data_IF_461706217284
#
_entry.id   IF_461706217284
#
_cell.length_a   1.000
_cell.length_b   1.000
_cell.length_c   1.000
_cell.angle_alpha   90.00
_cell.angle_beta   90.00
_cell.angle_gamma   90.00
#
_symmetry.space_group_name_H-M   'P 1'
#
loop_
_entity.id
_entity.type
_entity.pdbx_description
1 polymer ?
#
# COMPACT_ATOMS: atom_id res chain seq x y z
N UNK A 1 -19.37 7.65 -15.83
CA UNK A 1 -19.49 6.26 -15.87
C UNK A 1 -20.34 5.73 -14.62
N UNK A 2 -20.02 6.25 -13.29
CA UNK A 2 -20.38 5.32 -12.09
C UNK A 2 -22.40 5.77 -12.38
N UNK A 3 -22.68 7.06 -12.67
CA UNK A 3 -23.99 7.13 -12.79
C UNK A 3 -24.90 6.58 -13.73
N UNK A 4 -23.67 5.90 -14.82
CA UNK A 4 -24.49 5.33 -16.52
C UNK A 4 -24.65 4.04 -16.45
N UNK A 5 -23.69 3.40 -15.74
CA UNK A 5 -24.22 2.14 -15.35
C UNK A 5 -25.03 1.33 -13.69
N UNK A 6 -26.52 0.65 -13.96
CA UNK A 6 -27.27 0.11 -12.95
C UNK A 6 -26.60 -0.24 -11.79
N UNK A 7 -25.56 -1.46 -12.32
CA UNK A 7 -25.31 -2.44 -11.28
C UNK A 7 -24.36 -2.15 -10.40
N UNK A 8 -23.42 -0.65 -11.27
CA UNK A 8 -22.33 -0.25 -10.67
C UNK A 8 -22.74 1.18 -9.60
N UNK A 9 -23.99 1.45 -10.36
CA UNK A 9 -24.92 2.42 -9.01
C UNK A 9 -24.93 1.94 -7.83
N UNK A 10 -25.96 0.50 -8.01
CA UNK A 10 -26.16 -0.28 -6.85
C UNK A 10 -24.78 -0.41 -6.31
N UNK A 11 -23.85 -1.39 -6.52
CA UNK A 11 -22.90 -1.84 -5.80
C UNK A 11 -22.05 -0.51 -4.96
N UNK A 12 -21.97 0.60 -5.75
CA UNK A 12 -21.95 1.61 -5.04
C UNK A 12 -22.59 2.21 -3.91
N UNK A 13 -23.91 1.95 -3.90
CA UNK A 13 -24.94 1.97 -2.71
C UNK A 13 -24.88 1.29 -1.83
N UNK A 14 -24.13 0.07 -2.48
CA UNK A 14 -24.00 -0.82 -1.16
C UNK A 14 -23.00 -0.70 0.04
N UNK A 15 -21.66 -0.13 -0.85
CA UNK A 15 -21.00 0.30 -0.07
C UNK A 15 -20.86 1.52 0.71
N UNK A 16 -21.37 2.34 0.41
CA UNK A 16 -21.94 3.63 1.07
C UNK A 16 -22.85 3.19 1.96
N UNK A 17 -23.95 2.15 2.08
CA UNK A 17 -24.41 2.31 2.78
C UNK A 17 -23.91 1.02 4.31
N UNK A 18 -23.12 0.40 4.01
CA UNK A 18 -21.98 -0.32 4.68
C UNK A 18 -21.11 0.29 5.58
N UNK A 19 -20.84 1.56 5.09
CA UNK A 19 -19.99 2.98 5.29
C UNK A 19 -20.73 3.36 6.50
N UNK A 20 -21.91 3.96 6.27
CA UNK A 20 -23.05 4.35 7.03
C UNK A 20 -23.39 3.62 8.71
N UNK A 21 -23.36 2.10 8.11
CA UNK A 21 -23.53 1.44 9.21
C UNK A 21 -22.70 1.51 9.98
N UNK A 22 -21.23 0.79 9.00
CA UNK A 22 -19.96 1.41 10.59
C UNK A 22 -19.56 2.68 11.42
N UNK A 23 -20.33 3.91 10.37
CA UNK A 23 -19.85 5.20 10.82
C UNK A 23 -20.82 5.66 11.96
N UNK A 24 -22.21 5.08 11.44
CA UNK A 24 -23.30 5.75 12.24
C UNK A 24 -24.07 4.52 12.77
N UNK A 25 -24.05 3.83 13.62
CA UNK A 25 -24.72 2.60 13.56
C UNK A 25 -26.56 2.76 13.87
N UNK A 26 -26.23 4.14 14.69
CA UNK A 26 -28.28 4.53 14.66
C UNK A 26 -29.15 4.59 13.10
N UNK A 27 -28.65 5.35 12.34
CA UNK A 27 -28.72 5.40 11.39
C UNK A 27 -28.48 3.81 9.85
N UNK A 28 -28.21 2.90 10.19
CA UNK A 28 -27.92 1.58 9.68
C UNK A 28 -29.61 1.49 9.54
N UNK A 29 -29.83 0.70 8.36
CA UNK A 29 -30.92 -0.03 8.08
C UNK A 29 -30.22 -1.46 8.02
N UNK A 30 -30.81 -2.79 8.35
CA UNK A 30 -30.02 -3.85 8.80
C UNK A 30 -30.19 -4.52 7.01
N UNK A 31 -29.44 -4.94 7.04
CA UNK A 31 -29.10 -5.82 5.43
C UNK A 31 -29.45 -5.04 4.07
N UNK A 32 -29.28 -3.64 4.36
CA UNK A 32 -29.96 -2.79 3.43
C UNK A 32 -28.41 -3.02 2.06
N UNK A 33 -27.45 -2.61 2.89
CA UNK A 33 -25.91 -2.94 1.66
C UNK A 33 -26.51 -4.47 0.81
N UNK A 34 -26.49 -5.66 1.83
CA UNK A 34 -26.55 -6.91 1.29
C UNK A 34 -27.40 -6.56 0.23
N UNK A 35 -28.40 -6.34 0.34
CA UNK A 35 -29.91 -6.55 -0.68
C UNK A 35 -29.25 -5.39 -1.98
N UNK A 36 -28.59 -4.33 -1.69
CA UNK A 36 -28.11 -3.77 -2.65
C UNK A 36 -26.93 -4.35 -3.64
N UNK A 37 -25.99 -4.96 -2.71
CA UNK A 37 -25.11 -6.01 -3.58
C UNK A 37 -25.51 -6.76 -4.48
N UNK A 38 -26.66 -7.87 -4.19
CA UNK A 38 -27.28 -8.93 -5.11
C UNK A 38 -27.82 -8.34 -6.09
N UNK A 39 -28.47 -7.19 -5.80
CA UNK A 39 -29.30 -6.53 -7.05
C UNK A 39 -27.92 -5.98 -8.25
N UNK A 40 -26.74 -5.60 -8.03
CA UNK A 40 -25.85 -5.54 -8.67
C UNK A 40 -25.46 -7.00 -9.37
N UNK A 41 -25.35 -7.55 -7.94
CA UNK A 41 -24.61 -9.58 -8.40
C UNK A 41 -25.78 -10.23 -9.72
N UNK A 42 -26.96 -9.75 -9.29
CA UNK A 42 -27.68 -10.49 -10.05
C UNK A 42 -28.08 -9.72 -11.83
N UNK A 43 -27.64 -8.40 -11.88
CA UNK A 43 -27.74 -7.76 -12.97
C UNK A 43 -26.61 -7.89 -13.68
N UNK A 44 -25.14 -8.42 -13.14
CA UNK A 44 -24.00 -8.75 -13.54
C UNK A 44 -23.92 -10.49 -14.29
N UNK A 45 -24.84 -10.91 -13.36
CA UNK A 45 -25.26 -12.62 -13.87
C UNK A 45 -25.14 -12.32 -15.23
N UNK A 46 -26.68 -11.80 -15.36
CA UNK A 46 -27.55 -11.47 -16.74
C UNK A 46 -26.81 -11.26 -17.75
N UNK A 47 -25.63 -10.56 -17.55
CA UNK A 47 -24.84 -9.52 -18.85
C UNK A 47 -23.45 -10.64 -18.87
N UNK A 48 -23.17 -11.51 -18.29
CA UNK A 48 -22.33 -12.21 -18.61
C UNK A 48 -22.56 -13.49 -19.69
N UNK A 49 -23.79 -14.07 -19.80
CA UNK A 49 -24.26 -14.88 -21.21
C UNK A 49 -24.55 -13.92 -22.38
N UNK A 50 -23.89 -12.87 -21.93
CA UNK A 50 -23.94 -11.24 -23.50
C UNK A 50 -22.25 -11.79 -24.22
N UNK A 51 -22.56 -11.79 -25.07
CA UNK A 51 -20.56 -11.77 -25.25
C UNK A 51 -20.36 -10.53 -25.56
N UNK A 52 -20.51 -9.34 -25.73
CA UNK A 52 -20.68 -7.71 -25.81
C UNK A 52 -20.88 -7.12 -24.57
N UNK A 53 -21.59 -7.23 -23.55
CA UNK A 53 -22.39 -6.88 -22.02
C UNK A 53 -21.60 -7.39 -21.26
N UNK A 54 -20.75 -8.91 -21.71
CA UNK A 54 -19.83 -8.63 -20.40
C UNK A 54 -18.49 -8.68 -20.34
N UNK A 55 -18.09 -7.83 -21.53
CA UNK A 55 -16.97 -7.44 -21.43
C UNK A 55 -17.16 -6.39 -20.91
N UNK A 56 -18.02 -5.38 -21.31
CA UNK A 56 -18.50 -3.90 -21.25
C UNK A 56 -17.68 -3.47 -19.81
N UNK A 57 -17.47 -2.09 -19.92
CA UNK A 57 -16.53 -1.46 -19.09
C UNK A 57 -17.82 -1.19 -17.62
N UNK A 58 -18.99 -1.06 -17.79
CA UNK A 58 -19.74 -1.35 -16.97
C UNK A 58 -19.88 -2.77 -16.01
N UNK A 59 -19.97 -3.72 -16.84
CA UNK A 59 -19.65 -4.93 -16.03
C UNK A 59 -18.31 -5.16 -15.25
N UNK A 60 -17.64 -4.79 -15.85
CA UNK A 60 -15.69 -4.89 -15.13
C UNK A 60 -15.53 -4.35 -14.31
N UNK A 61 -16.10 -2.69 -14.40
CA UNK A 61 -16.63 -2.04 -12.83
C UNK A 61 -17.07 -2.45 -11.95
N UNK A 62 -18.03 -2.80 -12.24
CA UNK A 62 -18.81 -3.54 -11.13
C UNK A 62 -18.42 -4.88 -10.71
N UNK A 63 -17.97 -5.78 -11.16
CA UNK A 63 -17.49 -6.87 -10.62
C UNK A 63 -15.93 -6.35 -9.96
N UNK A 64 -15.34 -5.24 -10.17
CA UNK A 64 -14.54 -4.44 -9.35
C UNK A 64 -14.45 -4.08 -8.22
N UNK A 65 -16.02 -3.42 -8.04
CA UNK A 65 -16.42 -3.41 -6.81
C UNK A 65 -17.08 -4.32 -5.92
N UNK A 66 -17.70 -5.75 -7.04
CA UNK A 66 -18.16 -6.85 -5.69
C UNK A 66 -16.07 -7.16 -4.99
N UNK A 67 -15.47 -7.07 -5.94
CA UNK A 67 -13.52 -7.42 -5.54
C UNK A 67 -13.59 -6.70 -4.07
N UNK A 68 -14.26 -5.76 -4.03
CA UNK A 68 -13.67 -4.55 -3.01
C UNK A 68 -14.80 -4.64 -2.37
N UNK A 69 -16.10 -5.04 -2.24
CA UNK A 69 -17.33 -5.59 -1.27
C UNK A 69 -16.65 -6.82 -0.50
N UNK A 70 -16.50 -8.11 -0.96
CA UNK A 70 -15.34 -9.55 -0.35
C UNK A 70 -14.51 -8.72 0.88
N UNK A 71 -13.56 -8.33 -0.56
CA UNK A 71 -12.15 -7.51 0.25
C UNK A 71 -12.65 -6.82 1.88
N UNK A 72 -13.39 -5.87 1.95
CA UNK A 72 -13.82 -5.16 2.87
C UNK A 72 -14.53 -6.12 4.03
N UNK A 73 -15.58 -7.09 3.61
CA UNK A 73 -16.20 -7.96 4.54
C UNK A 73 -14.92 -9.34 4.93
N UNK A 74 -13.72 -9.02 5.11
CA UNK A 74 -12.68 -10.45 4.78
C UNK A 74 -13.57 -11.50 4.45
N UNK A 75 -14.29 -11.81 2.88
CA UNK A 75 -14.57 -12.80 2.51
C UNK A 75 -13.36 -12.96 1.39
N UNK A 76 -12.49 -13.57 1.56
CA UNK A 76 -11.21 -13.48 0.64
C UNK A 76 -11.32 -14.01 -0.42
N UNK A 77 -12.56 -15.70 0.08
CA UNK A 77 -12.69 -16.98 -0.98
C UNK A 77 -13.21 -15.82 -2.08
N UNK A 78 -14.21 -14.88 -1.71
CA UNK A 78 -15.14 -13.91 -2.46
C UNK A 78 -14.57 -13.48 -3.33
N UNK A 79 -13.25 -12.62 -2.89
CA UNK A 79 -12.51 -11.12 -3.19
C UNK A 79 -11.44 -12.47 -4.64
N UNK A 80 -11.02 -13.44 -4.02
CA UNK A 80 -10.21 -14.24 -5.25
C UNK A 80 -11.55 -14.51 -6.27
N UNK A 81 -12.52 -15.12 -6.09
CA UNK A 81 -13.19 -15.38 -7.35
C UNK A 81 -13.36 -13.89 -8.05
N UNK A 82 -13.69 -13.30 -7.51
CA UNK A 82 -13.85 -11.82 -8.20
C UNK A 82 -12.75 -11.79 -9.15
N UNK A 83 -11.43 -11.21 -8.70
CA UNK A 83 -10.35 -10.57 -8.95
C UNK A 83 -10.36 -11.84 -9.92
N UNK A 84 -10.14 -13.14 -10.55
CA UNK A 84 -9.68 -14.07 -11.25
C UNK A 84 -11.07 -14.20 -12.11
N UNK A 85 -12.44 -13.81 -11.96
CA UNK A 85 -13.49 -13.30 -13.15
C UNK A 85 -12.95 -12.09 -13.48
N UNK A 86 -12.79 -10.85 -13.54
CA UNK A 86 -11.76 -9.76 -13.77
C UNK A 86 -10.75 -10.21 -15.27
N UNK A 87 -9.71 -10.77 -14.05
CA UNK A 87 -8.86 -11.10 -15.42
C UNK A 87 -9.04 -11.92 -16.46
N UNK A 88 -10.28 -13.04 -15.84
CA UNK A 88 -11.03 -13.94 -17.31
C UNK A 88 -11.57 -12.79 -18.61
N UNK A 89 -12.73 -12.44 -18.05
CA UNK A 89 -13.32 -11.00 -18.59
C UNK A 89 -12.26 -9.86 -19.51
N UNK A 90 -11.43 -9.30 -18.86
CA UNK A 90 -10.44 -8.30 -19.18
C UNK A 90 -9.35 -8.93 -20.55
N UNK A 91 -9.14 -10.36 -20.16
CA UNK A 91 -8.35 -11.17 -21.03
C UNK A 91 -9.43 -11.43 -22.45
N UNK A 92 -10.86 -11.62 -22.19
CA UNK A 92 -11.89 -11.80 -23.39
C UNK A 92 -11.99 -10.37 -24.04
N UNK A 93 -11.84 -9.10 -23.24
CA UNK A 93 -11.97 -7.75 -23.74
C UNK A 93 -10.72 -7.38 -24.94
N UNK A 94 -9.36 -8.37 -24.51
CA UNK A 94 -8.42 -7.96 -25.51
C UNK A 94 -7.20 -7.87 -24.92
N UNK A 95 -7.49 -8.04 -23.22
CA UNK A 95 -5.95 -7.43 -22.21
C UNK A 95 -6.44 -6.42 -21.71
N UNK A 96 -5.25 -6.00 -20.91
CA UNK A 96 -5.70 -4.89 -19.84
C UNK A 96 -5.43 -3.52 -20.40
N UNK A 97 -4.74 -3.48 -21.66
CA UNK A 97 -4.56 -2.70 -22.60
C UNK A 97 -5.85 -2.40 -23.28
N UNK A 98 -6.88 -3.04 -23.35
CA UNK A 98 -7.90 -2.66 -24.24
C UNK A 98 -8.80 -1.18 -22.72
N UNK A 99 -8.47 -1.71 -22.07
CA UNK A 99 -9.73 -0.73 -20.57
C UNK A 99 -8.30 0.82 -20.31
N UNK A 100 -7.78 0.85 -21.28
CA UNK A 100 -6.42 1.91 -20.56
C UNK A 100 -7.25 3.27 -21.26
N UNK A 101 -7.86 3.13 -22.03
CA UNK A 101 -8.34 4.52 -22.38
C UNK A 101 -9.13 5.24 -21.11
N UNK A 102 -10.00 4.24 -20.22
CA UNK A 102 -10.47 4.58 -19.18
C UNK A 102 -9.80 4.69 -17.97
N UNK A 103 -9.42 6.03 -18.24
CA UNK A 103 -7.97 5.76 -16.78
C UNK A 103 -8.57 5.90 -15.46
N UNK A 104 -10.01 6.16 -15.40
CA UNK A 104 -10.21 6.40 -13.78
C UNK A 104 -10.33 4.76 -13.54
N UNK A 105 -11.03 3.64 -14.05
CA UNK A 105 -11.36 1.99 -14.32
C UNK A 105 -9.54 1.51 -13.64
N UNK A 106 -8.79 2.09 -15.05
CA UNK A 106 -7.48 1.87 -14.74
C UNK A 106 -6.59 1.93 -13.34
N UNK A 107 -6.82 2.66 -12.71
CA UNK A 107 -6.18 3.62 -11.36
C UNK A 107 -7.10 2.89 -10.58
N UNK A 108 -8.45 2.64 -10.58
CA UNK A 108 -9.25 1.65 -9.43
C UNK A 108 -9.02 0.16 -9.53
N UNK A 109 -8.29 -0.23 -10.70
CA UNK A 109 -8.17 -1.97 -10.67
C UNK A 109 -7.01 -1.92 -9.74
N UNK A 110 -6.14 -1.07 -10.49
CA UNK A 110 -4.61 -1.05 -9.81
C UNK A 110 -4.60 -0.80 -8.05
N UNK A 111 -5.68 0.18 -7.50
CA UNK A 111 -5.46 0.13 -6.17
C UNK A 111 -6.27 -0.66 -5.31
N UNK A 112 -7.35 -1.10 -6.25
CA UNK A 112 -7.86 -2.52 -5.29
C UNK A 112 -6.75 -3.76 -4.92
N UNK A 113 -6.00 -3.76 -6.39
CA UNK A 113 -5.45 -4.95 -6.55
C UNK A 113 -4.34 -5.08 -5.45
N UNK A 114 -3.47 -3.42 -5.35
CA UNK A 114 -2.59 -3.71 -4.61
C UNK A 114 -2.82 -3.19 -2.72
N UNK A 115 -4.02 -2.96 -2.83
CA UNK A 115 -4.62 -3.19 -1.85
C UNK A 115 -4.76 -4.71 -0.70
N UNK A 116 -4.86 -5.27 -1.74
CA UNK A 116 -5.02 -6.93 -1.39
C UNK A 116 -3.67 -7.46 -1.65
N UNK A 117 -3.01 -7.23 -2.47
CA UNK A 117 -1.69 -7.50 -2.60
C UNK A 117 -0.45 -7.47 -1.09
N UNK A 118 -0.77 -6.13 -0.26
CA UNK A 118 -0.55 -6.25 1.01
C UNK A 118 -1.04 -6.91 1.75
N UNK A 119 -2.27 -7.55 1.81
CA UNK A 119 -2.72 -8.25 2.72
C UNK A 119 -2.36 -9.54 2.65
N UNK A 120 -2.48 -10.19 1.37
CA UNK A 120 -1.98 -11.55 0.80
C UNK A 120 -0.44 -11.60 0.69
N UNK A 121 0.33 -10.86 0.86
CA UNK A 121 2.29 -10.54 0.44
C UNK A 121 2.69 -11.43 -0.68
N UNK A 122 1.57 -11.15 -1.61
CA UNK A 122 1.42 -11.52 -3.50
C UNK A 122 1.97 -10.10 -4.04
N UNK A 123 2.34 -10.61 -5.04
CA UNK A 123 2.88 -9.56 -6.18
C UNK A 123 1.40 -9.10 -7.00
N UNK A 124 1.49 -7.97 -7.10
CA UNK A 124 -0.12 -7.44 -7.72
C UNK A 124 -0.56 -7.93 -9.10
N UNK A 125 -1.93 -8.77 -9.53
CA UNK A 125 -2.30 -9.07 -10.35
C UNK A 125 -2.41 -8.42 -11.78
N UNK A 126 -2.22 -7.47 -11.32
CA UNK A 126 -2.31 -6.26 -12.68
C UNK A 126 -1.22 -5.43 -12.57
N UNK A 127 -0.71 -4.97 -14.01
CA UNK A 127 0.09 -3.93 -13.99
C UNK A 127 0.23 -2.59 -14.15
N UNK A 128 1.33 -2.08 -13.65
CA UNK A 128 0.96 -0.76 -13.67
C UNK A 128 0.03 -0.39 -14.66
N UNK A 129 -0.46 1.22 -14.58
CA UNK A 129 -1.65 1.79 -15.54
C UNK A 129 -0.15 2.78 -15.87
N UNK A 130 0.88 3.04 -16.41
CA UNK A 130 1.81 3.77 -16.60
C UNK A 130 0.89 4.67 -17.87
N UNK A 131 0.18 4.48 -18.56
CA UNK A 131 -0.41 5.55 -19.46
C UNK A 131 -1.25 6.10 -18.58
N UNK A 132 -2.33 5.69 -17.84
CA UNK A 132 -3.19 6.77 -16.66
C UNK A 132 -2.29 7.43 -15.89
N UNK A 133 -1.20 7.00 -15.62
CA UNK A 133 -0.79 8.02 -14.98
C UNK A 133 0.36 8.91 -15.38
N UNK A 134 1.08 8.59 -16.29
CA UNK A 134 1.10 9.73 -17.33
C UNK A 134 0.82 10.89 -17.49
N UNK A 135 -0.90 10.19 -18.04
CA UNK A 135 -1.75 11.64 -18.09
C UNK A 135 -1.74 12.78 -16.93
N UNK A 136 -1.76 12.03 -15.72
CA UNK A 136 -2.17 12.91 -14.71
C UNK A 136 -1.26 13.58 -14.07
N UNK A 137 0.33 13.29 -14.20
CA UNK A 137 1.45 14.13 -14.22
C UNK A 137 1.89 15.02 -15.52
N UNK A 138 1.42 14.58 -16.59
CA UNK A 138 1.31 15.78 -17.90
C UNK A 138 0.09 17.19 -17.18
N UNK A 139 -0.85 17.12 -16.99
CA UNK A 139 -1.57 18.02 -16.20
C UNK A 139 -1.02 18.75 -15.06
N UNK A 140 -0.31 18.12 -14.32
CA UNK A 140 0.38 18.89 -13.49
C UNK A 140 2.15 19.33 -13.44
N UNK A 141 2.36 19.14 -14.94
CA UNK A 141 3.80 19.75 -15.43
C UNK A 141 4.92 19.28 -14.55
N UNK A 142 4.52 17.47 -14.20
CA UNK A 142 5.84 17.00 -13.53
C UNK A 142 6.99 15.95 -14.24
N UNK A 143 8.26 15.39 -14.12
CA UNK A 143 8.54 14.33 -14.60
C UNK A 143 7.94 13.12 -13.88
N UNK A 144 7.74 11.94 -14.53
CA UNK A 144 7.16 10.77 -13.43
C UNK A 144 8.51 10.26 -13.03
N UNK A 145 8.46 10.18 -11.82
CA UNK A 145 9.47 9.52 -10.96
C UNK A 145 9.83 7.81 -11.39
N UNK A 146 8.75 7.30 -12.08
CA UNK A 146 8.59 5.89 -12.45
C UNK A 146 9.26 5.91 -13.78
N UNK A 147 9.58 7.27 -14.18
CA UNK A 147 10.29 7.03 -15.45
C UNK A 147 11.85 7.14 -15.79
N UNK A 148 12.91 6.39 -16.21
CA UNK A 148 14.19 6.66 -15.91
C UNK A 148 14.30 7.45 -15.86
N UNK A 149 15.21 8.32 -14.94
CA UNK A 149 15.85 9.69 -14.56
C UNK A 149 17.19 9.69 -15.40
N UNK A 150 17.41 10.41 -16.96
CA UNK A 150 18.44 9.72 -17.57
C UNK A 150 19.78 10.71 -16.86
N UNK A 151 19.78 11.29 -15.93
CA UNK A 151 20.72 11.52 -14.93
C UNK A 151 20.69 12.16 -13.55
N UNK A 152 20.55 11.06 -12.51
CA UNK A 152 21.21 11.42 -11.12
C UNK A 152 22.71 10.23 -10.87
N UNK A 153 23.30 10.87 -11.66
CA UNK A 153 24.68 10.17 -11.14
C UNK A 153 25.29 10.92 -9.92
N UNK A 154 24.22 11.08 -8.98
CA UNK A 154 24.62 11.83 -7.53
C UNK A 154 24.68 10.59 -6.54
N UNK A 155 25.52 9.92 -6.07
CA UNK A 155 25.78 9.22 -5.08
C UNK A 155 24.70 9.32 -4.00
N UNK A 156 23.70 8.44 -3.90
CA UNK A 156 22.10 8.13 -3.32
C UNK A 156 23.10 7.53 -2.02
N UNK A 157 22.46 8.07 -0.75
CA UNK A 157 23.02 6.70 0.14
C UNK A 157 22.37 5.74 0.08
N UNK A 158 21.64 5.96 -0.47
CA UNK A 158 20.81 4.04 -0.97
C UNK A 158 21.04 3.46 -1.62
N UNK A 159 22.41 3.65 -2.59
CA UNK A 159 23.59 2.88 -3.37
C UNK A 159 24.18 2.12 -1.87
N UNK A 160 24.88 3.12 -1.16
CA UNK A 160 25.57 1.92 0.15
C UNK A 160 24.56 1.28 0.78
N UNK A 161 22.79 1.58 1.14
CA UNK A 161 22.01 0.79 1.58
C UNK A 161 22.26 -0.76 0.99
N UNK A 162 21.98 -0.43 -0.14
CA UNK A 162 21.39 -1.72 -1.18
C UNK A 162 22.71 -1.53 -2.60
N UNK A 163 23.87 -1.85 -2.65
CA UNK A 163 24.81 -2.09 -3.08
C UNK A 163 24.86 -2.82 -4.45
N UNK A 164 23.97 -4.11 -4.20
CA UNK A 164 23.79 -5.31 -4.97
C UNK A 164 21.96 -4.89 -5.19
N UNK A 165 21.51 -4.04 -5.31
CA UNK A 165 19.79 -4.19 -5.58
C UNK A 165 19.88 -2.90 -6.35
N UNK A 166 20.20 -2.50 -7.69
CA UNK A 166 20.01 -0.99 -7.86
C UNK A 166 18.13 -1.03 -7.96
N UNK A 167 17.05 -1.93 -8.74
CA UNK A 167 15.65 -1.86 -7.99
C UNK A 167 15.63 -1.23 -7.14
N UNK A 168 15.89 -1.38 -5.97
CA UNK A 168 15.36 -0.91 -4.57
C UNK A 168 16.13 0.46 -4.34
N UNK A 169 17.37 0.64 -4.70
CA UNK A 169 17.61 1.90 -4.83
C UNK A 169 16.88 2.97 -5.59
N UNK A 170 16.60 2.55 -6.60
CA UNK A 170 15.53 3.53 -7.00
C UNK A 170 14.16 3.55 -6.76
N UNK A 171 13.69 2.63 -6.39
CA UNK A 171 12.52 2.62 -5.21
C UNK A 171 12.58 3.96 -3.85
N UNK A 172 13.89 3.67 -3.68
CA UNK A 172 13.95 4.20 -1.86
C UNK A 172 14.46 6.09 -2.40
N UNK A 173 15.01 6.10 -3.74
CA UNK A 173 14.86 7.48 -4.00
C UNK A 173 13.85 8.19 -3.92
N UNK A 174 12.54 6.90 -4.76
CA UNK A 174 11.47 7.82 -4.87
C UNK A 174 10.89 8.01 -4.09
N UNK A 175 10.69 7.15 -3.02
CA UNK A 175 10.41 7.24 -2.04
C UNK A 175 10.53 8.37 -0.82
N UNK A 176 11.87 8.75 -1.19
CA UNK A 176 12.19 10.20 -0.74
C UNK A 176 12.40 10.83 -1.51
N UNK A 177 11.50 11.21 -2.40
CA UNK A 177 10.78 12.27 -3.26
C UNK A 177 9.54 12.42 -3.32
N UNK A 178 8.98 11.47 -2.50
CA UNK A 178 7.17 11.12 -2.57
C UNK A 178 7.06 11.92 -0.64
N UNK A 179 8.40 11.22 0.05
CA UNK A 179 8.40 12.24 1.16
C UNK A 179 8.40 13.39 1.51
N UNK A 180 9.00 13.92 0.46
CA UNK A 180 9.50 15.47 0.32
C UNK A 180 8.01 16.18 -0.14
N UNK A 181 7.64 15.82 -1.43
CA UNK A 181 6.24 15.97 -1.68
C UNK A 181 5.24 16.33 -0.82
N UNK A 182 4.57 15.66 0.02
CA UNK A 182 4.15 15.09 1.17
C UNK A 182 4.57 16.50 2.00
N UNK A 183 5.96 16.43 2.06
CA UNK A 183 6.42 17.80 2.94
C UNK A 183 5.91 18.98 2.95
N UNK A 184 5.79 18.61 1.02
CA UNK A 184 6.03 20.47 0.61
C UNK A 184 4.41 20.83 0.52
N UNK A 185 3.48 20.01 0.18
CA UNK A 185 2.28 19.73 -0.23
C UNK A 185 1.20 20.20 1.00
N UNK A 186 1.92 19.31 2.13
CA UNK A 186 0.62 19.76 3.57
C UNK A 186 1.07 21.34 3.67
N UNK A 187 1.47 22.07 3.41
CA UNK A 187 2.19 23.06 3.71
C UNK A 187 1.13 24.13 2.70
N UNK A 188 0.42 24.06 1.90
CA UNK A 188 -0.27 24.44 0.72
C UNK A 188 -1.37 24.12 0.31
N UNK A 189 -1.92 22.92 0.52
CA UNK A 189 -3.32 22.41 0.74
C UNK A 189 -3.39 21.30 1.63
N UNK A 190 -4.86 20.79 1.92
CA UNK A 190 -5.43 19.46 2.34
C UNK A 190 -5.15 18.53 1.31
N UNK A 191 -3.86 18.04 1.69
CA UNK A 191 -3.03 17.12 0.89
C UNK A 191 -4.14 15.61 0.78
N UNK A 192 -4.63 15.36 2.26
CA UNK A 192 -4.73 13.91 2.81
C UNK A 192 -6.42 13.99 2.42
N UNK A 193 -7.26 15.02 1.71
CA UNK A 193 -8.63 14.64 0.79
C UNK A 193 -8.04 14.80 -0.71
N UNK A 194 -6.71 14.58 -1.21
CA UNK A 194 -6.54 14.62 -2.70
C UNK A 194 -6.95 12.86 -3.22
N UNK A 195 -7.43 12.23 -3.41
CA UNK A 195 -7.22 10.96 -4.05
C UNK A 195 -6.94 10.71 -5.55
N UNK A 196 -6.19 11.73 -5.93
CA UNK A 196 -5.01 11.93 -6.76
C UNK A 196 -3.74 11.84 -6.10
N UNK A 197 -3.41 12.64 -5.73
CA UNK A 197 -1.73 12.12 -5.16
C UNK A 197 -1.86 10.76 -4.70
N UNK A 198 -2.64 10.32 -3.99
CA UNK A 198 -2.68 8.72 -3.75
C UNK A 198 -2.18 8.05 -4.81
N UNK A 199 -2.98 7.81 -5.73
CA UNK A 199 -3.39 7.34 -7.07
C UNK A 199 -1.73 7.46 -7.97
N UNK A 200 -0.77 8.69 -7.86
CA UNK A 200 0.07 8.72 -8.25
C UNK A 200 1.64 8.89 -7.96
N UNK A 201 1.14 8.83 -6.50
CA UNK A 201 2.54 9.12 -6.20
C UNK A 201 2.85 8.30 -5.07
N UNK A 202 1.34 7.08 -4.17
CA UNK A 202 1.80 6.12 -3.24
C UNK A 202 1.68 5.33 -3.71
N UNK A 203 0.38 4.62 -4.55
CA UNK A 203 0.06 3.58 -5.27
C UNK A 203 0.94 2.43 -5.74
N UNK A 204 1.79 3.69 -6.57
CA UNK A 204 2.62 3.12 -8.18
C UNK A 204 3.95 2.62 -7.20
N UNK A 205 4.18 3.57 -6.13
CA UNK A 205 5.09 2.88 -5.23
C UNK A 205 4.70 1.34 -4.15
N UNK A 206 4.08 1.74 -3.78
CA UNK A 206 3.37 0.13 -3.24
C UNK A 206 3.25 -1.20 -4.37
N UNK A 207 2.89 -1.12 -5.63
CA UNK A 207 2.74 -1.86 -6.38
C UNK A 207 4.77 -2.11 -7.03
N UNK A 208 5.08 -1.33 -7.20
CA UNK A 208 6.88 -1.65 -7.08
C UNK A 208 7.46 -2.37 -6.29
N UNK A 209 7.15 -1.94 -4.88
CA UNK A 209 7.54 -2.83 -4.12
C UNK A 209 6.81 -4.26 -3.63
N UNK A 210 5.63 -4.67 -4.30
CA UNK A 210 5.02 -5.78 -3.79
C UNK A 210 5.43 -6.33 -4.79
N UNK A 211 5.93 -5.84 -6.56
CA UNK A 211 6.32 -6.97 -7.34
C UNK A 211 8.10 -7.03 -6.90
N UNK A 212 8.42 -6.79 -6.34
CA UNK A 212 10.11 -6.79 -6.25
C UNK A 212 10.43 -8.17 -4.96
N UNK A 213 9.06 -8.87 -4.21
CA UNK A 213 9.09 -9.31 -3.36
C UNK A 213 9.93 -11.14 -3.57
N UNK A 214 10.69 -11.06 -2.85
CA UNK A 214 11.32 -12.40 -2.69
C UNK A 214 10.58 -13.79 -1.73
N UNK A 215 10.50 -14.57 -2.05
CA UNK A 215 9.88 -15.59 -1.14
C UNK A 215 11.49 -15.65 0.56
N UNK A 216 10.07 -16.14 1.29
CA UNK A 216 11.28 -16.51 2.72
C UNK A 216 12.56 -17.43 2.68
N UNK A 217 12.35 -18.52 1.44
CA UNK A 217 12.77 -19.79 1.63
C UNK A 217 14.34 -18.99 0.45
N UNK A 218 14.15 -18.34 -0.50
CA UNK A 218 14.60 -17.55 -1.38
C UNK A 218 16.24 -16.25 -0.20
N UNK A 219 15.73 -15.85 1.08
CA UNK A 219 16.29 -15.09 1.85
C UNK A 219 17.34 -15.78 2.69
N UNK A 220 18.42 -14.59 2.63
CA UNK A 220 19.52 -15.20 3.30
C UNK A 220 20.37 -14.06 3.46
N UNK A 221 21.81 -14.06 4.27
CA UNK A 221 22.57 -13.22 4.86
C UNK A 221 22.51 -12.24 4.25
N UNK A 222 22.82 -12.23 2.71
CA UNK A 222 23.08 -11.33 1.91
C UNK A 222 22.12 -10.33 1.22
N UNK A 223 20.97 -10.96 1.51
CA UNK A 223 19.99 -9.99 1.16
C UNK A 223 18.09 -9.70 2.20
N UNK A 224 18.65 -10.41 3.25
CA UNK A 224 17.82 -10.08 4.32
C UNK A 224 17.66 -8.62 4.33
N UNK A 225 18.42 -7.56 4.46
CA UNK A 225 18.58 -6.30 4.73
C UNK A 225 17.56 -5.45 3.87
N UNK A 226 17.67 -5.88 2.63
CA UNK A 226 16.57 -5.29 1.88
C UNK A 226 15.64 -5.69 1.75
N UNK A 227 15.44 -7.03 1.63
CA UNK A 227 13.75 -7.13 2.35
C UNK A 227 13.18 -6.83 3.30
N UNK A 228 14.28 -6.63 4.79
CA UNK A 228 13.58 -6.05 5.95
C UNK A 228 13.43 -4.58 5.60
N UNK A 229 14.17 -3.73 4.93
CA UNK A 229 13.83 -2.51 4.34
C UNK A 229 12.57 -2.47 3.05
N UNK A 230 12.69 -3.17 2.23
CA UNK A 230 11.20 -2.84 1.56
C UNK A 230 9.87 -3.59 2.39
N UNK A 231 9.74 -4.46 3.15
CA UNK A 231 8.89 -4.84 4.24
C UNK A 231 8.33 -3.30 5.04
N UNK A 232 9.69 -2.56 5.59
CA UNK A 232 9.44 -1.28 6.17
C UNK A 232 8.87 -0.30 5.49
N UNK A 233 9.35 -0.17 3.96
CA UNK A 233 8.88 0.77 3.00
C UNK A 233 7.22 -0.01 3.00
N UNK A 234 6.89 -0.86 2.91
CA UNK A 234 5.48 -1.35 2.71
C UNK A 234 4.76 -0.72 3.62
N UNK A 235 5.08 -0.83 5.03
CA UNK A 235 4.46 -0.64 6.37
C UNK A 235 4.48 0.92 6.19
N UNK A 236 5.34 1.77 6.07
CA UNK A 236 4.99 2.94 6.02
C UNK A 236 4.32 3.49 5.16
N UNK A 237 4.11 3.24 3.26
CA UNK A 237 3.32 3.41 2.47
C UNK A 237 1.52 3.04 2.97
N UNK A 238 1.76 1.57 3.55
CA UNK A 238 0.57 1.33 4.21
C UNK A 238 -0.28 2.11 5.28
N UNK A 239 0.73 3.24 6.22
CA UNK A 239 -0.20 4.02 6.71
C UNK A 239 0.23 5.41 6.37
N UNK A 240 0.98 5.74 5.16
CA UNK A 240 0.23 6.98 4.33
C UNK A 240 -0.95 6.78 3.84
N UNK A 241 -1.36 5.68 3.21
CA UNK A 241 -2.57 5.20 2.15
C UNK A 241 -3.96 5.24 3.16
N UNK A 242 -3.39 5.13 4.55
CA UNK A 242 -5.05 5.09 5.66
C UNK A 242 -4.97 6.38 5.96
N UNK A 243 -4.05 7.41 5.53
CA UNK A 243 -4.20 9.06 6.28
C UNK A 243 -4.99 9.55 4.68
N UNK A 244 -4.71 9.03 3.96
CA UNK A 244 -5.66 9.61 2.55
C UNK A 244 -7.44 8.92 2.65
N UNK A 245 -7.09 7.91 3.63
CA UNK A 245 -8.62 7.33 3.52
C UNK A 245 -8.50 6.14 2.76
N UNK A 246 -7.48 5.47 2.01
CA UNK A 246 -7.65 3.84 1.43
C UNK A 246 -7.96 3.22 3.12
N UNK A 247 -9.55 2.08 3.01
CA UNK A 247 -9.66 1.54 4.04
C UNK A 247 -9.08 0.33 3.90
N UNK A 248 -8.87 -1.02 4.05
CA UNK A 248 -8.84 -2.38 4.44
C UNK A 248 -6.83 -2.31 3.54
N UNK A 249 -6.07 -1.13 4.10
CA UNK A 249 -4.77 -1.27 3.93
C UNK A 249 -4.41 -1.93 5.30
N UNK A 250 -3.78 -3.61 5.24
CA UNK A 250 -3.28 -4.52 6.30
C UNK A 250 -1.67 -4.27 6.40
N UNK A 251 -1.20 -4.54 7.30
CA UNK A 251 0.17 -4.28 7.44
C UNK A 251 0.48 -5.67 8.59
N UNK A 252 -0.45 -6.47 8.73
CA UNK A 252 0.30 -7.84 9.23
C UNK A 252 0.47 -8.56 8.87
N UNK A 253 0.97 -9.47 7.72
CA UNK A 253 2.28 -10.30 6.67
C UNK A 253 3.33 -9.32 6.42
N UNK A 254 3.54 -8.69 6.40
CA UNK A 254 4.58 -7.17 6.56
C UNK A 254 5.29 -7.21 8.08
N UNK A 255 4.53 -7.44 9.25
CA UNK A 255 5.35 -7.36 10.34
C UNK A 255 5.26 -8.36 10.63
N UNK A 256 5.05 -9.72 10.73
CA UNK A 256 5.39 -10.63 11.17
C UNK A 256 6.89 -11.55 10.23
N UNK A 257 6.45 -11.31 8.69
CA UNK A 257 7.77 -11.61 7.64
C UNK A 257 9.01 -10.66 8.18
N UNK A 258 8.60 -9.52 8.65
CA UNK A 258 9.88 -8.74 9.16
C UNK A 258 10.26 -9.06 10.32
N UNK A 259 8.99 -9.60 11.36
CA UNK A 259 9.60 -10.08 12.69
C UNK A 259 10.43 -11.50 12.34
N UNK A 260 10.00 -12.65 11.68
CA UNK A 260 10.34 -13.83 11.66
C UNK A 260 12.08 -14.02 10.59
N UNK A 261 12.59 -12.39 9.76
CA UNK A 261 13.90 -11.93 9.10
C UNK A 261 14.57 -11.68 9.98
N UNK A 262 13.99 -10.56 11.31
CA UNK A 262 15.18 -10.22 12.70
C UNK A 262 15.28 -11.59 13.24
N UNK A 263 14.45 -12.06 13.58
CA UNK A 263 14.51 -13.47 14.43
C UNK A 263 15.77 -14.31 13.90
N UNK A 264 15.76 -14.65 12.62
CA UNK A 264 16.76 -15.74 11.84
C UNK A 264 17.84 -14.31 11.50
N UNK A 265 18.36 -13.55 11.41
CA UNK A 265 18.87 -12.96 10.62
C UNK A 265 19.76 -11.69 11.61
N UNK A 266 19.02 -11.07 12.23
CA UNK A 266 19.31 -9.93 13.06
C UNK A 266 20.45 -9.23 13.65
N UNK A 267 20.78 -10.70 14.25
CA UNK A 267 22.18 -10.41 14.75
C UNK A 267 23.41 -9.78 13.78
N UNK A 268 23.28 -10.15 12.23
CA UNK A 268 23.88 -10.03 11.24
C UNK A 268 24.04 -8.52 10.29
N UNK A 269 23.00 -7.75 10.91
CA UNK A 269 22.83 -6.72 10.51
C UNK A 269 23.65 -5.47 10.89
N UNK A 270 25.11 -5.51 10.70
CA UNK A 270 25.86 -4.61 11.26
C UNK A 270 25.82 -3.12 10.89
N UNK A 271 25.47 -3.49 9.69
CA UNK A 271 25.41 -1.63 8.92
C UNK A 271 24.82 -0.85 8.77
N UNK A 272 24.35 0.47 9.07
CA UNK A 272 23.77 1.28 8.75
C UNK A 272 22.53 1.15 9.84
N UNK A 273 22.81 0.81 10.91
CA UNK A 273 21.86 0.87 12.31
C UNK A 273 20.64 1.73 12.57
N UNK A 274 20.56 3.14 11.66
CA UNK A 274 19.73 3.74 11.46
C UNK A 274 18.26 3.28 10.98
N UNK A 275 18.65 2.50 9.83
CA UNK A 275 17.46 1.76 9.32
C UNK A 275 17.25 0.50 10.13
N UNK A 276 17.80 -0.23 10.75
CA UNK A 276 16.93 -0.92 12.03
C UNK A 276 16.35 -0.74 12.49
N UNK A 277 16.61 0.51 13.10
CA UNK A 277 16.07 1.66 14.08
C UNK A 277 14.42 1.75 13.50
N UNK A 278 14.54 2.70 12.05
CA UNK A 278 13.66 2.60 11.27
C UNK A 278 12.61 1.55 10.84
N UNK A 279 12.90 0.53 10.35
CA UNK A 279 12.02 -0.43 10.30
C UNK A 279 11.57 -1.14 11.80
N UNK A 280 12.29 -1.50 12.50
CA UNK A 280 11.98 -2.15 13.68
C UNK A 280 10.81 -1.16 14.59
N UNK A 281 10.69 0.93 14.32
CA UNK A 281 9.70 1.62 14.59
C UNK A 281 8.41 1.71 14.10
N UNK A 282 8.70 1.46 12.56
CA UNK A 282 7.17 1.40 11.74
C UNK A 282 6.97 0.18 12.10
N UNK A 283 7.64 -0.96 12.42
CA UNK A 283 6.75 -2.62 12.94
C UNK A 283 6.10 -2.47 13.75
N UNK A 284 7.00 -1.99 15.05
CA UNK A 284 5.80 -1.57 16.87
C UNK A 284 5.34 -0.76 16.46
N UNK A 285 4.54 0.41 16.04
CA UNK A 285 3.78 0.86 15.65
C UNK A 285 2.25 0.21 14.50
N UNK A 286 2.80 -0.97 14.32
CA UNK A 286 1.66 -1.55 13.72
C UNK A 286 1.61 -3.20 14.07
N UNK A 287 1.84 -3.43 14.99
CA UNK A 287 1.90 -4.70 15.77
C UNK A 287 1.28 -4.25 17.18
N UNK A 288 0.76 -5.54 17.67
CA UNK A 288 0.34 -5.37 19.15
C UNK A 288 1.17 -6.12 20.35
N UNK A 289 0.92 -5.89 21.99
CA UNK A 289 1.16 -6.66 23.08
C UNK A 289 2.54 -7.15 22.64
N UNK A 290 2.63 -8.85 22.60
CA UNK A 290 3.92 -9.22 22.80
C UNK A 290 4.58 -8.79 21.31
N UNK A 291 4.08 -8.69 20.43
CA UNK A 291 5.16 -8.39 18.80
C UNK A 291 5.45 -7.05 19.14
N UNK A 292 4.77 -6.21 19.77
CA UNK A 292 5.24 -4.51 19.95
C UNK A 292 6.14 -4.47 20.67
N UNK A 293 6.26 -4.84 21.73
CA UNK A 293 7.46 -4.94 22.91
C UNK A 293 8.72 -6.01 22.48
N UNK A 294 8.69 -6.93 21.60
CA UNK A 294 9.53 -7.37 20.98
C UNK A 294 10.51 -6.66 20.33
N UNK A 295 9.83 -5.69 19.32
CA UNK A 295 10.15 -4.64 18.06
C UNK A 295 10.80 -3.35 19.22
N UNK A 296 10.30 -3.14 19.79
CA UNK A 296 10.55 -2.15 21.44
C UNK A 296 11.68 -2.70 22.02
N UNK A 297 12.15 -4.19 21.89
CA UNK A 297 13.57 -4.42 22.71
C UNK A 297 14.15 -4.16 21.53
N UNK A 298 14.23 -4.65 19.87
CA UNK A 298 15.46 -4.45 18.61
C UNK A 298 15.29 -2.71 18.90
N UNK A 299 14.27 -1.88 18.69
CA UNK A 299 14.93 -0.58 19.29
C UNK A 299 15.86 0.04 20.28
N UNK A 300 15.58 -0.70 21.45
CA UNK A 300 16.57 -0.23 22.52
C UNK A 300 17.78 -0.97 22.68
N UNK A 301 17.82 -2.38 22.21
CA UNK A 301 19.14 -2.50 21.94
C UNK A 301 20.30 -1.64 20.65
N UNK A 302 19.62 -1.27 19.91
CA UNK A 302 19.77 -0.82 18.31
C UNK A 302 20.40 0.36 19.18
N UNK A 303 19.37 1.21 19.71
CA UNK A 303 19.79 2.43 20.59
C UNK A 303 21.24 2.65 20.98
N UNK A 304 20.93 1.65 21.59
CA UNK A 304 22.36 1.55 23.10
C UNK A 304 23.62 1.16 22.07
N UNK A 305 23.50 0.27 20.67
CA UNK A 305 24.58 -0.03 20.18
C UNK A 305 25.35 1.04 19.46
N UNK A 306 24.22 2.16 19.05
CA UNK A 306 24.73 3.84 18.24
C UNK A 306 24.75 4.64 19.47
N UNK A 307 24.91 4.39 20.91
CA UNK A 307 24.79 5.55 22.01
C UNK A 307 24.21 6.34 22.05
N UNK A 308 23.03 5.82 21.96
CA UNK A 308 21.80 7.22 22.35
C UNK A 308 21.09 6.92 23.60
N UNK A 309 21.27 7.22 24.41
CA UNK A 309 20.43 7.37 25.53
C UNK A 309 19.66 7.69 25.66
N UNK A 310 18.63 8.78 24.73
CA UNK A 310 17.29 9.44 24.87
C UNK A 310 16.32 8.77 23.87
N UNK A 311 14.73 8.88 24.27
CA UNK A 311 13.85 8.84 23.01
C UNK A 311 14.10 9.71 21.94
N UNK A 312 14.48 10.59 21.97
CA UNK A 312 14.27 12.10 21.68
C UNK A 312 15.31 11.99 20.18
N UNK A 313 16.44 11.16 20.85
CA UNK A 313 17.86 10.81 20.08
C UNK A 313 17.25 10.01 18.73
N UNK A 314 16.71 8.89 19.63
CA UNK A 314 16.17 7.59 18.57
C UNK A 314 15.55 8.39 17.81
N UNK A 315 14.45 9.20 17.97
CA UNK A 315 13.45 9.97 16.71
C UNK A 315 14.21 10.89 15.89
N UNK A 316 15.13 11.65 16.26
CA UNK A 316 16.26 12.47 15.63
C UNK A 316 16.80 11.63 14.45
N UNK A 317 17.14 10.06 14.76
CA UNK A 317 18.05 9.71 13.80
C UNK A 317 17.14 8.79 12.78
N UNK A 318 16.07 8.19 13.57
CA UNK A 318 14.92 7.51 13.09
C UNK A 318 14.24 8.55 11.60
N UNK A 319 14.18 10.08 12.00
CA UNK A 319 13.14 10.90 11.20
C UNK A 319 14.17 11.61 9.89
N UNK A 320 15.23 11.10 10.20
CA UNK A 320 16.50 11.74 9.04
C UNK A 320 16.24 10.53 7.70
N UNK A 321 15.89 9.08 8.06
CA UNK A 321 15.33 8.47 6.79
C UNK A 321 13.83 8.59 6.27
N UNK A 322 12.96 7.84 6.07
CA UNK A 322 11.66 7.65 5.07
C UNK A 322 10.87 8.25 6.56
N UNK A 323 10.70 9.82 6.66
CA UNK A 323 9.96 9.67 7.87
C UNK A 323 8.81 10.92 7.43
N UNK A 324 7.46 10.74 7.99
CA UNK A 324 6.46 11.32 7.51
C UNK A 324 5.69 11.57 8.96
N UNK A 325 6.30 12.95 9.08
CA UNK A 325 5.76 13.43 11.07
C UNK A 325 4.40 13.10 11.28
N UNK A 326 3.12 13.64 10.30
CA UNK A 326 1.82 13.86 10.05
C UNK A 326 0.99 12.33 10.56
N UNK A 327 1.91 11.69 9.96
CA UNK A 327 1.53 9.90 9.97
C UNK A 327 2.07 9.34 10.89
N UNK A 328 3.61 9.75 11.50
CA UNK A 328 3.88 8.70 12.35
C UNK A 328 4.49 9.40 13.79
N UNK A 329 4.34 10.92 14.10
CA UNK A 329 4.68 11.52 15.29
C UNK A 329 3.92 10.85 16.56
N UNK A 330 2.56 10.74 16.21
CA UNK A 330 1.64 10.64 17.51
C UNK A 330 1.23 9.43 17.66
N UNK A 331 1.73 8.69 17.13
CA UNK A 331 1.85 7.07 17.20
C UNK A 331 2.96 6.68 18.13
N UNK A 332 4.13 6.90 17.83
CA UNK A 332 5.98 6.73 17.80
C UNK A 332 5.51 7.65 19.40
N UNK A 333 4.67 8.41 19.91
CA UNK A 333 4.76 8.79 21.15
C UNK A 333 4.66 7.74 22.54
N UNK A 334 3.87 6.69 21.84
CA UNK A 334 2.87 5.51 22.96
C UNK A 334 4.23 4.88 22.83
N UNK A 335 5.55 4.31 22.02
CA UNK A 335 6.37 3.45 22.14
C UNK A 335 7.20 3.86 23.07
N UNK A 336 7.59 5.26 23.69
CA UNK A 336 8.50 5.83 24.69
C UNK A 336 8.43 5.22 25.52
N UNK A 337 7.35 4.88 26.67
CA UNK A 337 7.13 3.85 27.81
C UNK A 337 7.67 2.67 27.40
N UNK A 338 7.59 2.01 26.12
CA UNK A 338 8.12 0.40 25.98
C UNK A 338 9.18 0.55 25.61
N UNK A 339 10.52 1.73 25.21
CA UNK A 339 11.48 1.21 24.71
C UNK A 339 12.40 1.67 26.26
N UNK A 340 12.89 0.10 26.29
CA UNK A 340 13.86 0.40 28.04
C UNK A 340 15.18 1.11 27.55
N UNK A 341 15.57 2.07 27.75
CA UNK A 341 17.05 2.94 28.19
C UNK A 341 17.46 2.62 29.04
N UNK A 342 18.44 1.75 29.72
CA UNK A 342 19.12 1.81 30.36
C UNK A 342 20.14 2.69 30.41
#
# INVERSE_FOLDING_TARGET
MSLSDPALFYEILSHISRDITASFPGYAKENQAFALHSQALQSVNKRLSDPVESVSEGTIATILGFACFSHSGRDWTSYEMHMEGLRTIIGLKGGVHAINHNRILRLLLSGIDVSASCFAAQPPKFPLPISALSELRDDAQEIPWWFPHPFVNESSIWSIVFPRDPTLVEIFKDLSITSMAIKGELKKRLLWQDQSFLKTWVDPLSHRLLDDGIELKDIDETNFVNESCRLGALILLSKIRRRFGARLVFTGVETERLRTLLEIYGEEWKTFKTMLLWTAILAALETDNEDRLWFCDIIGNTARAMNLHKWDEIIVHASNMLWVGDVLNKECDDLRPLVHME
#
